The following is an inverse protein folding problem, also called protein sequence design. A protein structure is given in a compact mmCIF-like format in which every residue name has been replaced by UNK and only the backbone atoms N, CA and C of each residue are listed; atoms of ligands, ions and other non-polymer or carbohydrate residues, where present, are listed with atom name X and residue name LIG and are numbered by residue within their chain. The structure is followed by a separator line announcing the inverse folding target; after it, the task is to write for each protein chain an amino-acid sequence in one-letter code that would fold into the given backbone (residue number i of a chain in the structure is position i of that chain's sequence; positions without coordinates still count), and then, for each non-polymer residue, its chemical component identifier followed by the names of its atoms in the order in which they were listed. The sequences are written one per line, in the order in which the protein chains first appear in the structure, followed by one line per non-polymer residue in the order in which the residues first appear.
data_IF_709149530313
#
_entry.id   IF_709149530313
#
_cell.length_a   1.000
_cell.length_b   1.000
_cell.length_c   1.000
_cell.angle_alpha   90.00
_cell.angle_beta   90.00
_cell.angle_gamma   90.00
#
_symmetry.space_group_name_H-M   'P 1'
#
loop_
_entity.id
_entity.type
_entity.pdbx_description
1 polymer ?
#
# COMPACT_ATOMS: atom_id res chain seq x y z
N UNK A 1 9.73 -1.81 -9.91
CA UNK A 1 10.53 -2.72 -9.35
C UNK A 1 10.07 -4.18 -9.21
N UNK A 2 10.36 -5.00 -9.15
CA UNK A 2 10.02 -6.43 -8.69
C UNK A 2 9.68 -7.25 -7.72
N UNK A 3 9.32 -7.50 -7.02
CA UNK A 3 9.68 -8.45 -5.86
C UNK A 3 10.42 -9.52 -5.67
N UNK A 4 11.32 -8.95 -5.16
CA UNK A 4 13.00 -10.14 -5.25
C UNK A 4 13.03 -10.57 -3.09
N UNK A 5 12.80 -11.64 -3.15
CA UNK A 5 13.29 -11.72 -2.15
C UNK A 5 14.55 -12.11 -1.36
N UNK A 6 15.48 -12.13 -2.41
CA UNK A 6 16.69 -12.16 -2.27
C UNK A 6 17.17 -10.60 -1.79
N UNK A 7 16.74 -9.79 -1.58
CA UNK A 7 17.33 -8.34 -1.18
C UNK A 7 17.56 -8.51 0.41
N UNK A 8 18.12 -7.30 0.87
CA UNK A 8 18.94 -7.25 1.76
C UNK A 8 17.43 -6.91 3.06
N UNK A 9 16.59 -5.58 3.01
CA UNK A 9 15.37 -5.58 3.81
C UNK A 9 14.64 -6.59 3.88
N UNK A 10 14.18 -7.43 2.64
CA UNK A 10 12.99 -8.42 2.57
C UNK A 10 13.95 -9.92 3.52
N UNK A 11 15.10 -10.54 3.55
CA UNK A 11 15.90 -11.25 4.39
C UNK A 11 15.50 -10.53 5.38
N UNK A 12 15.64 -9.45 6.11
CA UNK A 12 15.87 -8.66 7.40
C UNK A 12 14.16 -9.02 7.68
N UNK A 13 13.46 -8.56 7.54
CA UNK A 13 11.38 -8.53 7.51
C UNK A 13 11.46 -9.94 8.02
N UNK A 14 11.99 -10.55 6.95
CA UNK A 14 11.36 -12.29 7.11
C UNK A 14 12.35 -12.77 8.40
N UNK A 15 13.87 -12.54 8.63
CA UNK A 15 14.19 -13.15 10.46
C UNK A 15 13.24 -12.43 11.43
N UNK A 16 13.08 -11.24 11.15
CA UNK A 16 12.23 -10.43 12.19
C UNK A 16 11.35 -11.03 12.28
N UNK A 17 10.03 -11.43 10.84
CA UNK A 17 8.76 -12.24 10.93
C UNK A 17 8.93 -13.70 11.86
N UNK A 18 9.70 -14.01 11.76
CA UNK A 18 10.13 -15.34 12.50
C UNK A 18 10.81 -15.95 13.65
N UNK A 19 10.70 -14.56 14.38
CA UNK A 19 11.26 -14.42 16.02
C UNK A 19 12.77 -14.98 16.01
N UNK A 20 13.41 -14.63 14.94
CA UNK A 20 14.88 -14.91 15.34
C UNK A 20 15.20 -14.01 15.15
N UNK A 21 16.22 -13.65 16.69
CA UNK A 21 16.88 -12.85 16.42
C UNK A 21 17.62 -12.55 15.53
N UNK A 22 17.62 -11.46 14.42
CA UNK A 22 18.89 -11.01 13.61
C UNK A 22 19.62 -10.55 14.35
N UNK A 23 20.92 -10.89 14.73
CA UNK A 23 22.11 -10.25 15.61
C UNK A 23 21.77 -8.60 14.83
N UNK A 24 21.79 -7.87 15.83
CA UNK A 24 21.70 -6.71 15.27
C UNK A 24 22.92 -5.40 14.61
N UNK A 25 23.15 -6.19 13.15
CA UNK A 25 23.74 -5.42 12.24
C UNK A 25 22.80 -4.64 12.20
N UNK A 26 23.28 -3.50 12.32
CA UNK A 26 22.83 -2.02 12.31
C UNK A 26 22.70 -1.75 10.79
N UNK A 27 21.59 -2.15 10.14
CA UNK A 27 20.95 -1.57 8.61
C UNK A 27 21.43 -0.15 8.55
N UNK A 28 22.72 0.08 8.06
CA UNK A 28 23.14 1.22 7.89
C UNK A 28 21.94 1.74 7.35
N UNK A 29 21.28 3.22 7.95
CA UNK A 29 20.50 3.81 7.13
C UNK A 29 21.22 5.05 5.97
N UNK A 30 21.77 4.26 5.37
CA UNK A 30 22.15 4.90 4.51
C UNK A 30 21.70 6.03 3.42
N UNK A 31 21.48 7.18 3.93
CA UNK A 31 20.28 7.85 3.13
C UNK A 31 21.07 8.29 1.37
N UNK A 32 21.75 7.85 1.41
CA UNK A 32 22.42 8.69 -0.08
C UNK A 32 22.18 8.02 -1.43
N UNK A 33 22.17 6.28 -1.75
CA UNK A 33 22.48 5.98 -3.01
C UNK A 33 21.54 4.90 -3.04
N UNK A 34 21.01 4.28 -2.30
CA UNK A 34 20.52 2.40 -1.90
C UNK A 34 18.84 3.04 -2.43
N UNK A 35 18.65 4.18 -2.47
CA UNK A 35 17.38 3.76 -2.56
C UNK A 35 16.57 3.40 -3.29
N UNK A 36 16.69 2.41 -4.66
CA UNK A 36 15.95 2.05 -5.22
C UNK A 36 15.81 0.51 -5.28
N UNK A 37 16.49 -0.25 -4.83
CA UNK A 37 16.43 -1.39 -4.38
C UNK A 37 16.12 -2.18 -3.23
N UNK A 38 15.72 -1.03 -2.34
CA UNK A 38 15.23 -1.48 -1.08
C UNK A 38 13.43 -0.70 -0.89
N UNK A 39 12.81 -0.23 -2.18
CA UNK A 39 11.69 1.01 -1.51
C UNK A 39 10.93 0.11 -1.67
N UNK A 40 10.27 -1.37 -2.19
CA UNK A 40 9.46 -1.75 -1.82
C UNK A 40 9.20 -2.20 -0.16
N UNK A 41 10.47 -2.93 -0.15
CA UNK A 41 10.54 -3.72 1.20
C UNK A 41 11.02 -2.42 2.54
N UNK A 42 11.10 -1.29 1.91
CA UNK A 42 11.13 0.15 3.18
C UNK A 42 9.57 0.61 3.49
N UNK A 43 8.47 0.12 2.95
CA UNK A 43 6.83 0.38 3.23
C UNK A 43 6.69 -0.16 3.82
N UNK A 44 5.30 0.05 4.65
CA UNK A 44 4.97 -0.31 6.05
C UNK A 44 4.54 -1.53 5.27
N UNK A 45 4.07 -2.09 4.63
CA UNK A 45 2.43 -3.25 3.94
C UNK A 45 3.95 -4.45 3.68
N UNK A 46 5.32 -4.02 3.72
CA UNK A 46 5.97 -5.05 3.29
C UNK A 46 6.64 -5.91 4.85
N UNK A 47 6.35 -5.27 5.94
CA UNK A 47 6.63 -5.99 7.13
C UNK A 47 5.09 -6.63 7.34
N UNK A 48 4.02 -6.06 7.65
CA UNK A 48 2.78 -7.31 7.03
C UNK A 48 2.47 -8.24 6.18
N UNK A 49 3.38 -8.50 5.26
CA UNK A 49 3.89 -9.26 3.90
C UNK A 49 4.76 -10.25 4.61
N UNK A 50 5.41 -9.74 5.09
CA UNK A 50 6.60 -10.46 5.89
C UNK A 50 5.78 -11.65 7.05
N UNK A 51 5.37 -10.92 8.06
CA UNK A 51 4.76 -11.76 8.80
C UNK A 51 3.63 -12.08 8.41
N UNK A 52 2.45 -12.31 7.75
CA UNK A 52 1.75 -13.08 7.25
C UNK A 52 2.70 -14.53 6.35
N UNK A 53 3.27 -14.20 5.42
CA UNK A 53 4.39 -15.32 5.01
C UNK A 53 4.94 -16.13 5.63
N UNK A 54 5.68 -15.73 7.39
CA UNK A 54 6.51 -16.52 8.09
C UNK A 54 5.22 -17.46 8.85
N UNK A 55 3.89 -16.57 8.67
CA UNK A 55 3.16 -17.53 9.04
C UNK A 55 2.26 -18.60 8.61
N UNK A 56 2.94 -18.67 7.47
CA UNK A 56 2.30 -20.12 5.79
C UNK A 56 1.02 -19.40 5.82
N UNK A 57 0.71 -17.88 5.76
CA UNK A 57 -0.08 -17.71 5.77
C UNK A 57 -0.35 -17.17 3.73
N UNK A 58 -1.44 -17.07 2.90
CA UNK A 58 -1.17 -16.89 1.60
C UNK A 58 -1.51 -15.06 1.39
N UNK A 59 -0.70 -14.48 1.58
CA UNK A 59 -0.87 -13.14 0.84
C UNK A 59 -0.32 -12.73 -0.25
N UNK A 60 -0.88 -11.67 -0.59
CA UNK A 60 -0.93 -11.03 -1.94
C UNK A 60 -1.07 -9.39 -1.54
N UNK A 61 -0.16 -8.28 -2.59
CA UNK A 61 -0.32 -7.04 -2.56
C UNK A 61 -0.29 -7.14 -3.64
N UNK A 62 -1.54 -6.12 -4.28
CA UNK A 62 -1.61 -5.07 -5.37
C UNK A 62 -1.37 -4.04 -5.12
N UNK A 63 -0.67 -3.42 -5.59
CA UNK A 63 -0.11 -1.94 -5.92
C UNK A 63 -0.54 -1.19 -7.02
N UNK A 64 -0.87 0.33 -7.12
CA UNK A 64 -1.02 0.87 -8.06
C UNK A 64 -0.17 1.31 -8.25
N UNK A 65 0.35 2.26 -9.34
CA UNK A 65 0.85 3.37 -9.07
C UNK A 65 0.30 4.73 -9.36
N UNK A 66 0.32 5.45 -8.68
CA UNK A 66 0.02 6.91 -8.63
C UNK A 66 0.56 7.59 -8.72
N UNK A 67 0.59 9.03 -9.42
CA UNK A 67 1.42 10.39 -9.03
C UNK A 67 0.78 11.29 -7.86
N UNK A 68 1.72 11.90 -7.61
CA UNK A 68 1.35 12.55 -6.17
C UNK A 68 0.15 13.28 -6.45
N UNK A 69 -0.74 13.74 -5.43
CA UNK A 69 -2.13 14.44 -5.76
C UNK A 69 -3.16 13.69 -5.79
N UNK A 70 -4.07 14.28 -6.14
CA UNK A 70 -5.89 13.56 -5.88
C UNK A 70 -5.79 12.14 -6.86
N UNK A 71 -5.54 11.07 -5.76
CA UNK A 71 -5.58 9.93 -6.43
C UNK A 71 -6.82 9.60 -6.10
N UNK A 72 -7.86 10.07 -5.96
CA UNK A 72 -9.11 9.36 -5.51
C UNK A 72 -9.93 8.40 -6.71
N UNK A 73 -9.37 8.73 -8.50
CA UNK A 73 -9.76 8.06 -9.57
C UNK A 73 -8.72 6.93 -9.23
N UNK A 74 -7.54 6.82 -8.77
CA UNK A 74 -6.51 5.46 -9.21
C UNK A 74 -6.36 4.65 -7.48
N UNK A 75 -7.51 5.08 -6.60
CA UNK A 75 -8.21 4.30 -5.38
C UNK A 75 -9.19 3.55 -5.90
N UNK A 76 -10.50 4.13 -6.59
CA UNK A 76 -11.45 2.98 -7.61
C UNK A 76 -10.82 2.48 -8.27
N UNK A 77 -10.07 3.10 -9.11
CA UNK A 77 -9.41 1.59 -10.07
C UNK A 77 -8.64 0.45 -9.65
N UNK A 78 -8.40 0.96 -7.88
CA UNK A 78 -6.93 0.15 -7.16
C UNK A 78 -8.44 -1.25 -6.81
N UNK A 79 -9.46 -0.36 -5.81
CA UNK A 79 -10.77 -1.12 -5.89
C UNK A 79 -11.64 -1.93 -6.89
N UNK A 80 -11.28 -1.43 -7.90
CA UNK A 80 -12.23 -2.26 -8.90
C UNK A 80 -11.44 -3.45 -9.37
N UNK A 81 -9.57 -3.00 -9.51
CA UNK A 81 -8.57 -4.03 -9.79
C UNK A 81 -9.05 -5.01 -8.99
N UNK A 82 -8.93 -5.30 -7.39
CA UNK A 82 -8.86 -5.58 -6.15
C UNK A 82 -10.76 -6.94 -6.24
N UNK A 83 -11.41 -6.33 -6.61
CA UNK A 83 -12.96 -7.03 -7.05
C UNK A 83 -12.47 -8.12 -8.20
N UNK A 84 -12.35 -7.96 -9.33
CA UNK A 84 -11.88 -8.59 -10.64
C UNK A 84 -10.94 -10.09 -10.05
N UNK A 85 -10.02 -9.15 -9.05
CA UNK A 85 -9.04 -10.21 -8.93
C UNK A 85 -9.80 -11.19 -7.95
N UNK A 86 -10.27 -10.90 -6.99
CA UNK A 86 -11.37 -11.77 -6.31
C UNK A 86 -12.26 -12.47 -6.56
N UNK A 87 -12.41 -11.90 -7.94
CA UNK A 87 -14.03 -12.81 -8.62
C UNK A 87 -15.19 -12.25 -8.22
N UNK A 88 -15.16 -11.07 -7.39
CA UNK A 88 -16.40 -10.62 -6.40
C UNK A 88 -17.23 -9.15 -7.12
N UNK A 89 -18.17 -9.08 -6.95
CA UNK A 89 -18.87 -7.93 -7.70
C UNK A 89 -19.28 -7.36 -6.67
N UNK A 90 -19.48 -6.09 -5.90
CA UNK A 90 -19.92 -5.80 -4.78
C UNK A 90 -21.23 -4.93 -5.58
N UNK A 91 -22.54 -5.68 -4.37
CA UNK A 91 -23.89 -5.20 -4.53
C UNK A 91 -23.34 -3.28 -4.47
N UNK A 92 -23.98 -2.74 -5.62
CA UNK A 92 -23.89 -1.14 -6.06
C UNK A 92 -25.18 -0.75 -4.52
N UNK A 93 -24.22 -0.22 -4.01
CA UNK A 93 -25.03 0.93 -3.46
C UNK A 93 -26.40 1.47 -4.47
N UNK A 94 -27.60 1.99 -4.38
CA UNK A 94 -28.24 2.54 -5.15
C UNK A 94 -27.60 3.66 -5.72
N UNK A 95 -27.61 3.49 -7.10
CA UNK A 95 -26.68 4.13 -8.14
C UNK A 95 -25.47 3.52 -8.56
N UNK A 96 -25.20 1.96 -8.60
CA UNK A 96 -24.07 1.28 -9.07
C UNK A 96 -23.05 1.76 -8.82
N UNK A 97 -22.16 2.18 -8.05
CA UNK A 97 -20.87 1.94 -8.06
C UNK A 97 -20.61 2.43 -6.68
N UNK A 98 -19.48 2.96 -6.47
CA UNK A 98 -18.56 3.35 -5.24
C UNK A 98 -19.22 3.93 -3.83
N UNK A 99 -19.37 3.53 -2.83
CA UNK A 99 -19.62 4.70 -1.75
C UNK A 99 -18.54 5.48 -1.59
N UNK A 100 -18.68 7.29 -2.28
CA UNK A 100 -17.63 8.13 -1.76
C UNK A 100 -17.69 8.58 -0.16
N UNK A 101 -16.31 8.14 0.34
CA UNK A 101 -16.09 8.07 1.57
C UNK A 101 -16.63 9.98 2.22
N UNK A 102 -17.72 10.28 3.15
CA UNK A 102 -17.67 11.60 3.76
C UNK A 102 -16.64 12.52 3.68
N UNK A 103 -15.64 11.81 4.33
CA UNK A 103 -13.92 12.67 4.56
C UNK A 103 -13.78 13.19 3.08
N UNK A 104 -14.05 12.65 2.41
CA UNK A 104 -13.88 13.06 0.71
C UNK A 104 -14.51 14.39 0.04
N UNK A 105 -15.25 14.80 1.14
CA UNK A 105 -16.16 16.24 0.36
C UNK A 105 -15.34 16.94 1.17
N UNK A 106 -14.42 17.42 2.13
CA UNK A 106 -13.16 18.43 2.22
C UNK A 106 -12.01 18.10 1.86
N UNK A 107 -11.44 17.53 0.66
CA UNK A 107 -10.28 17.32 0.99
C UNK A 107 -9.46 18.35 -0.19
N UNK A 108 -10.71 19.40 -0.79
CA UNK A 108 -10.12 20.27 -1.25
C UNK A 108 -10.54 21.96 -0.68
N UNK A 109 -11.16 21.34 1.09
CA UNK A 109 -11.29 22.58 2.10
C UNK A 109 -12.93 22.67 2.42
N UNK A 110 -13.43 23.71 2.67
CA UNK A 110 -14.91 23.80 2.87
C UNK A 110 -15.20 24.07 1.70
N UNK A 111 -16.96 24.50 1.61
CA UNK A 111 -17.41 24.72 0.26
C UNK A 111 -16.85 26.32 -0.05
N UNK A 112 -17.01 26.51 -1.36
CA UNK A 112 -16.66 28.23 -1.59
C UNK A 112 -17.46 28.90 -1.32
N UNK A 113 -17.29 29.92 -0.33
CA UNK A 113 -18.33 31.15 -0.01
C UNK A 113 -18.76 32.01 -1.07
N UNK A 114 -20.06 31.40 -1.25
CA UNK A 114 -20.97 31.95 -2.66
C UNK A 114 -21.20 33.32 -2.24
N UNK A 115 -20.79 34.01 -1.16
CA UNK A 115 -21.43 35.24 -1.09
C UNK A 115 -20.23 36.40 -1.85
N UNK A 116 -19.29 35.88 -2.82
CA UNK A 116 -18.18 36.32 -2.91
C UNK A 116 -17.94 36.26 -4.63
N UNK A 117 -19.14 35.91 -5.07
CA UNK A 117 -19.81 35.64 -6.45
C UNK A 117 -21.08 36.28 -6.62
#
# INVERSE_FOLDING_TARGET
QEYNPSQRRWKHLSLLAESKNPEEESIPFDDEFEEDEDYYASLPFAALFSCFKARGLKATCLLCYCSEGDNIADSMNLAEGACRFLQFSPSAAEGGGWVIPLSWKSVYGPPPDMSIF
#
